data_IF_361997383921
#
_entry.id   IF_361997383921
#
_cell.length_a   1.000
_cell.length_b   1.000
_cell.length_c   1.000
_cell.angle_alpha   90.00
_cell.angle_beta   90.00
_cell.angle_gamma   90.00
#
_symmetry.space_group_name_H-M   'P 1'
#
loop_
_entity.id
_entity.type
_entity.pdbx_description
1 polymer ?
#
# COMPACT_ATOMS: atom_id res chain seq x y z
N UNK A 1 6.51 3.63 2.82
CA UNK A 1 5.40 4.14 2.42
C UNK A 1 4.30 2.74 2.60
N UNK A 2 4.54 1.59 1.66
CA UNK A 2 3.13 0.18 2.26
C UNK A 2 2.97 0.02 3.30
N UNK A 3 3.94 0.26 4.53
CA UNK A 3 3.81 -0.63 5.49
C UNK A 3 3.01 0.40 6.47
N UNK A 4 2.82 2.17 6.54
CA UNK A 4 1.89 2.51 6.81
C UNK A 4 0.35 2.87 5.96
N UNK A 5 0.35 2.33 4.83
CA UNK A 5 -1.10 2.79 4.06
C UNK A 5 -1.60 1.35 4.79
N UNK A 6 -1.01 -0.06 4.64
CA UNK A 6 -1.87 -1.57 5.02
C UNK A 6 -2.70 -1.11 6.29
N UNK A 7 -2.28 -0.30 7.38
CA UNK A 7 -3.03 -0.15 8.54
C UNK A 7 -4.26 0.46 8.13
N UNK A 8 -4.03 1.84 7.40
CA UNK A 8 -4.94 2.93 7.02
C UNK A 8 -6.21 2.36 6.13
N UNK A 9 -5.82 1.52 4.88
CA UNK A 9 -6.30 0.51 4.13
C UNK A 9 -7.64 -0.46 5.18
N UNK A 10 -7.36 -1.00 6.53
CA UNK A 10 -7.52 -2.01 7.34
C UNK A 10 -8.79 -1.34 8.07
N UNK A 11 -8.61 -0.09 8.19
CA UNK A 11 -9.67 0.59 8.54
C UNK A 11 -10.36 1.27 7.69
N UNK A 12 -10.24 1.03 6.72
CA UNK A 12 -11.37 1.76 5.50
C UNK A 12 -11.20 3.00 5.55
N UNK A 13 -9.77 3.56 5.69
CA UNK A 13 -8.95 5.27 5.42
C UNK A 13 -8.76 5.16 3.56
N UNK A 14 -9.26 6.03 3.14
CA UNK A 14 -8.67 6.50 1.71
C UNK A 14 -7.37 6.73 2.04
N UNK A 15 -6.57 6.52 0.82
CA UNK A 15 -5.42 6.98 1.15
C UNK A 15 -4.93 8.33 -0.09
N UNK A 16 -4.63 9.18 0.19
CA UNK A 16 -4.10 10.49 -0.89
C UNK A 16 -3.47 9.93 -1.82
N UNK A 17 -3.58 10.96 -2.86
CA UNK A 17 -2.63 10.41 -4.26
C UNK A 17 -1.42 10.21 -3.96
N UNK A 18 -1.15 10.97 -3.30
CA UNK A 18 0.86 10.61 -2.36
C UNK A 18 0.59 9.31 -2.52
N UNK A 19 0.16 9.15 -1.31
CA UNK A 19 0.60 7.98 -1.03
C UNK A 19 0.25 6.61 -1.66
N UNK A 20 -0.94 6.71 -2.41
CA UNK A 20 -0.95 5.72 -3.28
C UNK A 20 0.06 5.92 -4.53
N UNK A 21 0.93 6.63 -5.33
CA UNK A 21 1.98 7.19 -5.55
C UNK A 21 2.90 6.40 -5.03
N UNK A 22 3.44 6.69 -4.42
CA UNK A 22 4.77 6.62 -3.49
C UNK A 22 4.63 4.96 -3.32
N UNK A 23 3.76 4.31 -2.73
CA UNK A 23 3.35 2.87 -2.51
C UNK A 23 3.99 2.19 -3.70
N UNK A 24 2.87 2.71 -4.92
CA UNK A 24 3.26 2.06 -6.46
C UNK A 24 4.71 2.23 -6.97
N UNK A 25 5.12 3.05 -6.29
CA UNK A 25 6.95 3.22 -6.86
C UNK A 25 7.75 2.35 -5.94
N UNK A 26 7.16 1.62 -4.56
CA UNK A 26 8.13 0.76 -3.79
C UNK A 26 7.57 -0.62 -4.51
N UNK A 27 6.59 -0.66 -4.93
CA UNK A 27 6.21 -2.24 -5.13
C UNK A 27 6.99 -2.34 -6.70
N UNK A 28 6.72 -1.28 -7.29
CA UNK A 28 7.55 -1.46 -8.62
C UNK A 28 9.00 -1.71 -8.64
N UNK A 29 9.38 -0.68 -7.41
CA UNK A 29 11.24 -1.01 -6.91
C UNK A 29 11.73 -2.19 -6.72
N UNK A 30 10.47 -3.35 -5.92
CA UNK A 30 11.13 -4.39 -5.39
C UNK A 30 11.30 -3.91 -4.29
N UNK A 31 10.85 -2.92 -3.36
CA UNK A 31 11.59 -2.71 -1.87
C UNK A 31 9.85 -3.15 -1.41
N UNK A 32 9.17 -4.01 -1.56
CA UNK A 32 7.86 -4.16 -1.15
C UNK A 32 8.49 -5.96 -0.84
N UNK A 33 7.61 -6.36 0.00
CA UNK A 33 8.10 -7.93 0.29
C UNK A 33 6.43 -8.34 -0.66
N UNK A 34 6.04 -9.34 -0.94
CA UNK A 34 5.26 -10.21 -1.72
C UNK A 34 4.00 -10.56 -1.17
N UNK A 35 4.03 -10.71 0.54
CA UNK A 35 3.09 -10.61 1.42
C UNK A 35 2.46 -9.33 1.81
N UNK A 36 3.67 -8.14 1.61
CA UNK A 36 3.22 -6.59 1.89
C UNK A 36 2.39 -6.13 0.60
N UNK A 37 2.71 -6.92 -0.75
CA UNK A 37 1.81 -6.30 -1.98
C UNK A 37 0.85 -7.02 -2.36
N UNK A 38 0.43 -8.11 -1.32
CA UNK A 38 -0.85 -8.85 -1.35
C UNK A 38 -1.62 -8.38 -0.46
N UNK A 39 -1.80 -8.03 0.92
CA UNK A 39 -1.84 -7.20 2.03
C UNK A 39 -2.70 -5.48 1.24
N UNK A 40 -1.91 -4.99 0.81
CA UNK A 40 -2.20 -4.04 0.16
C UNK A 40 -3.47 -3.93 -0.85
N UNK A 41 -3.09 -4.80 -1.73
CA UNK A 41 -3.93 -5.07 -3.01
C UNK A 41 -5.27 -5.46 -2.37
N UNK A 42 -5.52 -6.20 -1.25
CA UNK A 42 -6.55 -6.53 -0.25
C UNK A 42 -7.19 -5.56 0.52
N UNK A 43 -6.93 -4.75 0.66
CA UNK A 43 -6.93 -3.23 1.25
C UNK A 43 -7.51 -2.56 0.44
N UNK A 44 -7.57 -2.57 -0.87
CA UNK A 44 -8.01 -1.95 -1.81
C UNK A 44 -9.42 -1.89 -2.16
N UNK A 45 -9.91 -2.97 -2.06
CA UNK A 45 -10.73 -3.81 -2.34
C UNK A 45 -12.15 -3.00 -2.04
#
# INVERSE_FOLDING_TARGET
>A
MIKECIPLLLENHELTPDQAKTTMKEIMSGEATPSQVAAFLIGLK
#
